data_IF_893754123477
#
_entry.id   IF_893754123477
#
_cell.length_a   1.000
_cell.length_b   1.000
_cell.length_c   1.000
_cell.angle_alpha   90.00
_cell.angle_beta   90.00
_cell.angle_gamma   90.00
#
_symmetry.space_group_name_H-M   'P 1'
#
loop_
_entity.id
_entity.type
_entity.pdbx_description
1 polymer ?
#
# COMPACT_ATOMS: atom_id res chain seq x y z
N UNK A 1 -9.20 36.43 -19.13
CA UNK A 1 -8.83 35.34 -19.25
C UNK A 1 -6.87 35.85 -19.41
N UNK A 2 -6.52 35.12 -18.20
CA UNK A 2 -5.33 35.15 -17.75
C UNK A 2 -4.63 33.74 -18.21
N UNK A 3 -3.57 33.75 -19.02
CA UNK A 3 -2.89 32.90 -19.66
C UNK A 3 -1.89 32.53 -18.94
N UNK A 4 -1.55 30.64 -19.72
CA UNK A 4 -0.51 30.04 -19.06
C UNK A 4 1.10 30.52 -18.56
N UNK A 5 0.96 31.64 -19.46
CA UNK A 5 2.69 32.22 -19.70
C UNK A 5 2.49 33.03 -18.71
N UNK A 6 1.48 34.24 -18.01
CA UNK A 6 1.53 35.31 -17.00
C UNK A 6 1.80 34.52 -15.36
N UNK A 7 1.39 33.19 -15.61
CA UNK A 7 1.99 32.60 -14.48
C UNK A 7 3.90 32.22 -14.34
N UNK A 8 4.47 31.67 -15.25
CA UNK A 8 5.80 31.58 -15.33
C UNK A 8 6.73 32.95 -14.80
N UNK A 9 6.43 34.07 -14.86
CA UNK A 9 7.26 35.24 -14.89
C UNK A 9 7.28 35.86 -13.58
N UNK A 10 6.65 35.26 -12.56
CA UNK A 10 6.40 35.97 -11.00
C UNK A 10 7.03 35.24 -10.18
N UNK A 11 7.46 33.66 -10.18
CA UNK A 11 7.98 33.22 -9.42
C UNK A 11 9.37 32.90 -8.47
N UNK A 12 10.25 34.67 -8.74
CA UNK A 12 11.36 34.91 -8.56
C UNK A 12 11.48 35.69 -6.80
N UNK A 13 10.95 34.77 -6.39
CA UNK A 13 10.96 34.96 -4.64
C UNK A 13 11.97 34.32 -3.59
N UNK A 14 12.80 34.61 -3.42
CA UNK A 14 13.78 33.67 -2.67
C UNK A 14 13.34 33.88 -0.85
N UNK A 15 13.32 32.43 -0.49
CA UNK A 15 12.98 32.32 0.93
C UNK A 15 14.29 31.38 1.27
N UNK A 16 15.52 31.69 1.52
CA UNK A 16 16.54 30.76 2.29
C UNK A 16 15.88 30.74 3.71
N UNK A 17 15.52 29.76 3.92
CA UNK A 17 15.57 29.54 5.52
C UNK A 17 16.64 28.54 5.78
N UNK A 18 17.21 29.45 6.58
CA UNK A 18 18.50 28.74 7.60
C UNK A 18 17.90 29.12 9.05
N UNK A 19 17.90 27.97 9.58
CA UNK A 19 18.04 28.15 11.21
C UNK A 19 18.14 26.64 11.65
N UNK A 20 19.33 27.08 11.60
CA UNK A 20 20.34 25.71 12.68
C UNK A 20 19.74 25.48 13.91
N UNK A 21 19.17 24.58 14.42
CA UNK A 21 18.71 24.25 15.72
C UNK A 21 18.71 22.70 16.07
N UNK A 22 19.56 22.26 16.72
CA UNK A 22 20.11 21.44 17.61
C UNK A 22 20.05 21.61 18.91
N UNK A 23 18.63 21.66 19.66
CA UNK A 23 18.51 21.13 20.83
C UNK A 23 18.51 19.95 21.00
N UNK A 24 19.54 19.68 21.62
CA UNK A 24 19.66 18.66 22.43
C UNK A 24 18.24 18.05 23.68
N UNK A 25 17.22 17.64 23.35
CA UNK A 25 16.63 17.48 24.52
C UNK A 25 17.02 16.94 25.73
N UNK A 26 17.09 17.17 27.07
CA UNK A 26 18.19 16.66 28.23
C UNK A 26 17.12 15.80 28.29
N UNK A 27 17.24 14.53 28.89
CA UNK A 27 16.72 13.25 29.75
C UNK A 27 16.25 13.94 31.09
N UNK A 28 14.74 13.62 31.19
CA UNK A 28 14.50 13.53 31.93
C UNK A 28 13.58 11.99 33.27
N UNK A 29 14.51 11.33 34.06
CA UNK A 29 14.25 10.64 34.45
C UNK A 29 13.05 10.71 35.30
N UNK A 30 11.96 9.53 34.78
CA UNK A 30 10.76 9.17 35.76
C UNK A 30 11.47 8.45 36.97
N UNK A 31 11.07 8.04 38.04
CA UNK A 31 11.34 7.60 39.19
C UNK A 31 9.83 7.15 39.40
N UNK A 32 9.71 5.80 39.86
CA UNK A 32 8.94 4.96 40.08
C UNK A 32 7.82 5.55 40.83
N UNK A 33 6.54 5.55 40.77
CA UNK A 33 5.47 5.30 41.72
C UNK A 33 4.33 3.71 41.67
N UNK A 34 4.91 2.74 42.05
CA UNK A 34 3.97 1.70 42.62
C UNK A 34 2.93 1.90 43.30
N UNK A 35 1.43 1.43 42.90
CA UNK A 35 0.53 1.77 43.89
C UNK A 35 -0.65 0.69 43.31
N UNK A 36 -1.48 -0.26 44.19
CA UNK A 36 -1.50 -1.24 44.01
C UNK A 36 -2.99 -0.80 43.99
N UNK A 37 -3.70 -0.88 43.21
CA UNK A 37 -5.97 -1.51 43.32
C UNK A 37 -6.20 -2.16 42.64
N UNK A 38 -6.42 -3.01 43.01
CA UNK A 38 -8.01 -4.29 42.62
C UNK A 38 -8.26 -4.63 41.05
N UNK A 39 -8.36 -5.26 41.36
CA UNK A 39 -8.68 -6.48 40.01
C UNK A 39 -10.11 -5.96 39.75
N UNK A 40 -10.70 -5.61 38.58
CA UNK A 40 -11.72 -5.84 37.69
C UNK A 40 -11.47 -6.58 36.42
N UNK A 41 -11.72 -7.24 35.66
CA UNK A 41 -11.87 -8.52 34.51
C UNK A 41 -11.79 -7.70 33.58
N UNK A 42 -10.67 -7.02 32.81
CA UNK A 42 -11.24 -6.33 31.39
C UNK A 42 -11.71 -7.97 30.66
N UNK A 43 -12.66 -7.07 29.75
CA UNK A 43 -13.32 -7.59 28.81
C UNK A 43 -11.58 -7.30 27.65
N UNK A 44 -11.76 -8.55 27.11
CA UNK A 44 -10.47 -8.52 26.28
C UNK A 44 -10.37 -7.96 25.01
N UNK A 45 -10.20 -6.64 25.12
CA UNK A 45 -9.20 -5.83 24.39
C UNK A 45 -8.23 -6.30 24.25
N UNK A 46 -7.92 -7.38 23.16
CA UNK A 46 -6.58 -7.81 22.40
C UNK A 46 -5.82 -6.61 22.18
N UNK A 47 -5.16 -6.56 22.51
CA UNK A 47 -3.74 -5.36 20.80
C UNK A 47 -4.14 -5.98 20.01
N UNK A 48 -4.11 -5.05 18.92
CA UNK A 48 -3.64 -5.61 17.45
C UNK A 48 -3.17 -6.23 17.40
N UNK A 49 -2.72 -7.44 16.65
CA UNK A 49 -1.29 -8.18 16.77
C UNK A 49 -0.89 -7.15 15.03
N UNK A 50 0.39 -6.47 15.62
CA UNK A 50 1.01 -5.84 14.56
C UNK A 50 1.58 -6.85 13.29
N UNK A 51 0.70 -6.52 12.00
CA UNK A 51 1.23 -6.71 10.93
C UNK A 51 2.95 -6.96 10.90
N UNK A 52 3.27 -8.58 10.63
CA UNK A 52 4.33 -8.13 10.37
C UNK A 52 5.36 -7.52 9.25
N UNK A 53 6.61 -6.90 8.81
CA UNK A 53 7.30 -6.58 7.84
C UNK A 53 7.46 -7.30 6.56
N UNK A 54 7.28 -8.49 6.42
CA UNK A 54 7.60 -9.58 5.41
C UNK A 54 5.95 -9.16 4.54
N UNK A 55 4.87 -9.36 5.27
CA UNK A 55 3.40 -9.05 4.92
C UNK A 55 3.24 -7.84 4.30
N UNK A 56 4.12 -6.81 4.69
CA UNK A 56 3.23 -5.52 4.57
C UNK A 56 4.37 -5.76 3.21
N UNK A 57 5.70 -6.06 2.66
CA UNK A 57 6.78 -5.70 1.67
C UNK A 57 6.04 -6.73 0.82
N UNK A 58 5.03 -7.74 1.27
CA UNK A 58 4.86 -8.57 -0.28
C UNK A 58 3.34 -8.04 -0.49
N UNK A 59 2.43 -6.91 -0.14
CA UNK A 59 2.09 -6.14 -0.45
C UNK A 59 2.63 -5.22 -1.19
N UNK A 60 3.58 -4.55 -0.86
CA UNK A 60 4.60 -3.56 -1.31
C UNK A 60 4.48 -4.17 -2.90
N UNK A 61 5.21 -5.36 -2.86
CA UNK A 61 6.05 -5.98 -4.12
C UNK A 61 4.97 -5.97 -5.21
N UNK A 62 3.64 -6.63 -4.54
CA UNK A 62 2.37 -6.95 -5.87
C UNK A 62 2.31 -5.16 -5.98
N UNK A 63 2.38 -4.56 -5.54
CA UNK A 63 1.85 -2.85 -5.67
C UNK A 63 2.73 -2.39 -6.89
N UNK A 64 3.82 -2.67 -6.89
CA UNK A 64 4.88 -1.78 -7.83
C UNK A 64 5.06 -3.29 -9.27
N UNK A 65 4.72 -4.27 -8.91
CA UNK A 65 4.42 -5.27 -10.42
C UNK A 65 2.80 -4.79 -11.22
N UNK A 66 1.95 -4.60 -9.97
CA UNK A 66 0.51 -4.28 -10.69
C UNK A 66 0.74 -2.80 -11.14
N UNK A 67 1.37 -1.62 -11.10
CA UNK A 67 1.80 -0.38 -11.39
C UNK A 67 2.51 -0.31 -12.94
N UNK A 68 3.68 -1.93 -13.17
CA UNK A 68 4.14 -2.39 -13.85
C UNK A 68 2.96 -2.92 -15.50
N UNK A 69 2.61 -3.68 -14.42
CA UNK A 69 1.31 -4.49 -15.56
C UNK A 69 0.09 -3.13 -15.80
N UNK A 70 -0.16 -2.31 -15.20
CA UNK A 70 -1.06 -1.22 -15.28
C UNK A 70 -0.64 -0.51 -16.83
N UNK A 71 0.55 -0.28 -16.62
CA UNK A 71 0.88 0.76 -17.65
C UNK A 71 0.90 -0.14 -19.08
N UNK A 72 1.21 -1.32 -19.15
CA UNK A 72 1.37 -2.29 -20.18
C UNK A 72 0.06 -2.64 -20.54
N UNK A 73 -1.17 -2.66 -19.43
CA UNK A 73 -2.12 -2.76 -20.02
C UNK A 73 -2.83 -1.36 -21.19
N UNK A 74 -2.28 -0.51 -20.29
CA UNK A 74 -2.72 1.00 -20.73
C UNK A 74 -2.29 1.13 -22.16
N UNK A 75 -1.22 0.75 -22.82
CA UNK A 75 -0.31 1.06 -23.82
C UNK A 75 -1.11 -0.06 -24.74
N UNK A 76 -1.32 -1.32 -24.23
CA UNK A 76 -1.86 -2.00 -25.48
C UNK A 76 -3.16 -1.71 -26.10
N UNK A 77 -3.99 -1.59 -25.08
CA UNK A 77 -5.99 -0.70 -24.95
C UNK A 77 -5.50 0.06 -25.95
N UNK A 78 -4.29 1.20 -25.68
CA UNK A 78 -4.08 2.47 -26.59
C UNK A 78 -4.10 2.10 -28.58
N UNK A 79 -3.46 0.93 -28.58
CA UNK A 79 -3.45 0.01 -30.02
C UNK A 79 -4.71 0.43 -30.44
N UNK A 80 -5.56 -0.36 -29.93
CA UNK A 80 -6.90 -0.89 -29.98
C UNK A 80 -6.92 -2.42 -29.76
N UNK A 81 -5.91 -2.96 -29.50
CA UNK A 81 -6.04 -4.36 -29.08
C UNK A 81 -6.90 -4.45 -27.34
N UNK A 82 -7.83 -5.11 -27.38
CA UNK A 82 -8.98 -5.05 -26.33
C UNK A 82 -8.51 -6.46 -25.40
N UNK A 83 -7.63 -7.29 -25.85
CA UNK A 83 -7.07 -8.54 -24.89
C UNK A 83 -6.92 -8.41 -23.23
N UNK A 84 -6.22 -7.07 -23.33
CA UNK A 84 -6.04 -6.89 -21.97
C UNK A 84 -6.91 -5.94 -21.18
N UNK A 85 -8.10 -5.60 -21.78
CA UNK A 85 -9.20 -5.46 -21.12
C UNK A 85 -9.65 -5.72 -19.41
N UNK A 86 -10.07 -6.88 -19.21
CA UNK A 86 -9.74 -7.41 -18.03
C UNK A 86 -8.97 -7.83 -17.15
N UNK A 87 -7.84 -8.01 -17.70
CA UNK A 87 -6.57 -7.63 -16.85
C UNK A 87 -6.50 -5.90 -16.47
N UNK A 88 -6.62 -5.10 -16.78
CA UNK A 88 -6.40 -4.11 -16.85
C UNK A 88 -7.27 -3.76 -15.38
N UNK A 89 -8.84 -3.89 -15.61
CA UNK A 89 -9.65 -3.86 -14.43
C UNK A 89 -9.10 -4.67 -13.25
N UNK A 90 -8.79 -5.90 -13.19
CA UNK A 90 -8.72 -6.45 -12.17
C UNK A 90 -7.41 -6.16 -11.20
N UNK A 91 -6.36 -5.73 -12.62
CA UNK A 91 -4.94 -5.00 -11.84
C UNK A 91 -5.35 -3.45 -11.19
N UNK A 92 -6.32 -2.69 -11.56
CA UNK A 92 -6.88 -1.37 -11.24
C UNK A 92 -7.65 -1.61 -9.63
N UNK A 93 -8.39 -2.58 -9.37
CA UNK A 93 -8.71 -3.09 -8.17
C UNK A 93 -7.80 -3.76 -6.94
N UNK A 94 -6.71 -4.61 -7.22
CA UNK A 94 -5.45 -5.06 -7.07
C UNK A 94 -4.52 -3.57 -6.25
N UNK A 95 -4.36 -2.53 -7.34
CA UNK A 95 -3.31 -2.04 -7.13
C UNK A 95 -3.98 -1.30 -5.99
N UNK A 96 -5.27 -0.51 -6.27
CA UNK A 96 -5.63 0.25 -4.22
C UNK A 96 -6.13 -0.28 -3.20
N UNK A 97 -5.97 -1.83 -3.62
CA UNK A 97 -6.76 -2.61 -2.45
C UNK A 97 -5.34 -2.77 -1.48
N UNK A 98 -4.33 -3.07 -2.38
CA UNK A 98 -2.77 -3.26 -1.86
C UNK A 98 -2.27 -2.17 -1.18
N UNK A 99 -1.85 -1.08 -1.56
CA UNK A 99 -2.14 0.14 -1.07
C UNK A 99 -2.69 0.71 0.25
N UNK A 100 -4.19 0.49 0.08
CA UNK A 100 -5.05 0.94 1.38
C UNK A 100 -4.26 -0.76 2.13
N UNK A 101 -4.10 -1.45 2.22
CA UNK A 101 -3.32 -2.48 2.85
C UNK A 101 -2.62 -2.07 3.68
N UNK A 102 -0.82 -1.87 3.20
CA UNK A 102 -0.09 -1.36 3.04
C UNK A 102 0.20 -0.16 4.35
N UNK A 103 -0.74 0.77 3.98
CA UNK A 103 -1.52 2.10 4.83
C UNK A 103 -1.55 1.80 6.41
N UNK A 104 -3.04 1.15 6.24
CA UNK A 104 -3.48 0.07 7.43
C UNK A 104 -2.86 -0.95 8.26
N UNK A 105 -2.04 -1.53 7.68
CA UNK A 105 -1.26 -2.45 7.77
C UNK A 105 0.09 -1.91 8.99
N UNK A 106 0.38 -0.79 8.33
CA UNK A 106 1.39 -0.21 8.68
C UNK A 106 1.80 0.72 10.16
N UNK A 107 0.23 1.59 10.30
CA UNK A 107 -0.13 2.17 11.28
C UNK A 107 -1.02 1.22 12.08
N UNK A 108 -1.21 0.21 11.63
CA UNK A 108 -1.48 -0.86 13.03
C UNK A 108 -3.08 -0.43 13.00
N UNK A 109 -4.10 -0.35 11.72
CA UNK A 109 -5.90 0.12 11.94
C UNK A 109 -6.32 -0.99 12.43
N UNK A 110 -7.73 -0.95 13.19
CA UNK A 110 -8.44 -2.09 13.60
C UNK A 110 -8.97 -2.63 12.68
N UNK A 111 -8.86 -1.54 11.16
CA UNK A 111 -9.64 -1.98 9.85
C UNK A 111 -8.78 -3.25 8.97
N UNK A 112 -7.68 -3.77 9.43
CA UNK A 112 -6.10 -3.64 8.82
C UNK A 112 -7.17 -5.54 8.15
N UNK A 113 -7.65 -6.29 9.16
CA UNK A 113 -8.42 -7.21 8.55
C UNK A 113 -9.48 -7.39 8.40
N UNK A 114 -10.14 -6.54 7.75
CA UNK A 114 -11.33 -6.29 6.81
C UNK A 114 -10.59 -5.81 5.65
N UNK A 115 -9.53 -5.14 5.35
CA UNK A 115 -8.92 -4.93 3.95
C UNK A 115 -8.25 -5.95 3.59
N UNK A 116 -7.09 -6.39 4.57
CA UNK A 116 -6.50 -7.77 4.02
C UNK A 116 -7.19 -8.77 3.18
N UNK A 117 -8.75 -9.13 3.92
CA UNK A 117 -9.92 -9.95 3.27
C UNK A 117 -10.28 -9.74 2.16
N UNK A 118 -10.85 -7.99 2.09
CA UNK A 118 -10.79 -7.56 0.49
C UNK A 118 -9.84 -7.55 -0.24
N UNK A 119 -8.74 -7.09 0.17
CA UNK A 119 -7.35 -7.24 -0.50
C UNK A 119 -7.01 -8.70 -1.31
N UNK A 120 -7.34 -9.73 -0.39
CA UNK A 120 -7.15 -11.40 -1.58
C UNK A 120 -8.19 -11.14 -2.19
N UNK A 121 -9.16 -10.86 -1.85
CA UNK A 121 -10.34 -11.44 -3.28
C UNK A 121 -9.68 -10.79 -4.74
N UNK A 122 -9.55 -9.31 -4.50
CA UNK A 122 -8.98 -8.88 -5.72
C UNK A 122 -7.35 -8.98 -6.12
N UNK A 123 -6.67 -9.35 -5.56
CA UNK A 123 -5.67 -10.18 -5.90
C UNK A 123 -6.06 -11.65 -6.60
N UNK A 124 -6.87 -12.23 -5.66
CA UNK A 124 -6.93 -13.78 -6.54
C UNK A 124 -7.87 -13.48 -7.88
N UNK A 125 -8.76 -12.20 -8.19
CA UNK A 125 -9.19 -11.84 -9.59
C UNK A 125 -7.95 -11.55 -10.22
N UNK A 126 -7.14 -10.65 -9.34
CA UNK A 126 -6.04 -10.40 -10.67
C UNK A 126 -4.50 -11.47 -11.17
N UNK A 127 -4.44 -12.15 -10.08
CA UNK A 127 -3.59 -13.26 -10.50
C UNK A 127 -4.28 -14.17 -11.40
N UNK A 128 -5.90 -14.74 -11.37
CA UNK A 128 -6.26 -15.55 -12.15
C UNK A 128 -6.26 -14.79 -13.58
N UNK A 129 -6.41 -13.77 -13.58
CA UNK A 129 -6.63 -12.64 -14.91
C UNK A 129 -4.90 -12.62 -15.69
N UNK A 130 -4.33 -12.31 -14.53
CA UNK A 130 -3.01 -12.16 -15.53
C UNK A 130 -2.28 -13.48 -16.08
N UNK A 131 -2.69 -15.06 -15.12
CA UNK A 131 -2.22 -16.12 -15.89
C UNK A 131 -2.47 -15.86 -16.96
N UNK A 132 -3.85 -15.70 -17.65
CA UNK A 132 -4.15 -15.98 -18.85
C UNK A 132 -3.33 -15.14 -19.66
N UNK A 133 -2.51 -14.38 -19.64
CA UNK A 133 -1.85 -13.61 -20.33
C UNK A 133 0.07 -14.08 -20.30
N UNK A 134 0.61 -14.96 -19.84
CA UNK A 134 1.57 -14.82 -18.88
C UNK A 134 2.45 -15.57 -20.31
N UNK A 135 2.29 -16.39 -20.89
CA UNK A 135 2.76 -16.99 -22.39
C UNK A 135 2.93 -15.77 -22.76
N UNK A 136 2.22 -14.74 -23.26
CA UNK A 136 2.73 -13.43 -24.03
C UNK A 136 3.57 -12.48 -23.75
N UNK A 137 2.88 -11.94 -22.10
CA UNK A 137 3.56 -11.16 -21.61
C UNK A 137 3.98 -11.44 -20.08
N UNK A 138 5.80 -11.57 -19.92
CA UNK A 138 6.20 -11.33 -18.64
C UNK A 138 5.68 -10.37 -17.84
N UNK A 139 5.24 -9.40 -17.83
CA UNK A 139 4.50 -8.57 -17.45
C UNK A 139 3.50 -9.01 -16.48
N UNK A 140 2.55 -9.80 -17.26
CA UNK A 140 1.33 -10.51 -16.56
C UNK A 140 1.85 -11.61 -15.30
N UNK A 141 3.11 -12.06 -15.97
CA UNK A 141 3.92 -13.37 -15.24
C UNK A 141 3.97 -12.77 -13.96
N UNK A 142 4.51 -12.00 -13.88
CA UNK A 142 5.34 -11.14 -12.89
C UNK A 142 4.52 -10.52 -12.13
N UNK A 143 3.05 -10.00 -12.32
CA UNK A 143 2.36 -9.25 -12.25
C UNK A 143 1.34 -10.74 -11.26
N UNK A 144 0.83 -11.88 -11.71
CA UNK A 144 0.60 -12.85 -11.02
C UNK A 144 1.40 -13.87 -10.15
N UNK A 145 2.54 -13.74 -10.29
CA UNK A 145 3.40 -14.22 -9.36
C UNK A 145 3.68 -13.67 -7.77
N UNK A 146 3.13 -12.42 -7.87
CA UNK A 146 3.54 -10.84 -6.66
C UNK A 146 1.90 -10.94 -5.82
N UNK A 147 0.79 -11.45 -6.97
CA UNK A 147 -0.72 -11.65 -6.39
C UNK A 147 -0.81 -12.84 -5.71
N UNK A 148 -0.15 -13.88 -5.56
CA UNK A 148 -0.19 -15.35 -5.29
C UNK A 148 0.82 -15.41 -3.90
N UNK A 149 2.08 -14.63 -4.21
CA UNK A 149 2.82 -13.94 -2.76
C UNK A 149 2.28 -13.13 -1.86
N UNK A 150 1.79 -12.20 -2.16
CA UNK A 150 0.58 -10.96 -1.67
C UNK A 150 -0.71 -12.11 -0.75
N UNK A 151 -1.40 -12.58 -1.57
CA UNK A 151 -2.51 -13.52 -0.94
C UNK A 151 -1.73 -14.83 -0.35
N UNK A 152 -0.85 -15.22 0.10
CA UNK A 152 -0.50 -16.25 0.92
C UNK A 152 0.08 -15.18 2.17
N UNK A 153 0.00 -14.21 2.18
CA UNK A 153 1.03 -13.24 3.69
C UNK A 153 0.05 -12.97 3.92
N UNK A 154 -1.38 -11.94 3.11
CA UNK A 154 -2.72 -11.56 3.68
C UNK A 154 -3.27 -12.58 4.12
N UNK A 155 -3.53 -13.73 4.04
CA UNK A 155 -4.03 -15.09 4.63
C UNK A 155 -3.72 -15.22 6.40
N UNK A 156 -2.26 -14.32 6.53
CA UNK A 156 -2.10 -14.73 8.07
C UNK A 156 -2.44 -13.51 9.00
N UNK A 157 -3.34 -12.77 8.31
CA UNK A 157 -3.91 -11.30 8.83
C UNK A 157 -4.92 -11.40 8.70
N UNK A 158 -5.91 -11.40 7.49
CA UNK A 158 -7.40 -11.53 7.56
C UNK A 158 -8.14 -12.79 8.64
#
# INVERSE_FOLDING_TARGET
MLTRKDLITQSAALLAFASAGSLLAKESGHKHHESSKKSEKPASSGSPKKVDRKTLEAASKCILNAEICLSHCEENLSTGDTMLADCLKTVKDTLVLCKAFVSLGASNSPLTKEIAATCIKACEACEKECRVHESHHDICKNCADSCKECIAELKKVA
#
